data_IF_089437871746
#
_entry.id   IF_089437871746
#
_cell.length_a   1.000
_cell.length_b   1.000
_cell.length_c   1.000
_cell.angle_alpha   90.00
_cell.angle_beta   90.00
_cell.angle_gamma   90.00
#
_symmetry.space_group_name_H-M   'P 1'
#
loop_
_entity.id
_entity.type
_entity.pdbx_description
1 polymer ?
#
# COMPACT_ATOMS: atom_id res chain seq x y z
N UNK A 1 -10.85 19.32 -8.42
CA UNK A 1 -9.86 20.84 -7.74
C UNK A 1 -9.85 20.54 -6.83
N UNK A 2 -10.37 20.02 -5.40
CA UNK A 2 -9.93 20.27 -4.35
C UNK A 2 -9.34 18.81 -3.91
N UNK A 3 -9.28 17.55 -4.52
CA UNK A 3 -7.82 16.89 -4.61
C UNK A 3 -6.97 16.85 -4.70
N UNK A 4 -6.69 18.09 -5.51
CA UNK A 4 -4.81 18.63 -6.21
C UNK A 4 -4.20 19.44 -5.06
N UNK A 5 -4.76 20.12 -3.68
CA UNK A 5 -4.34 20.40 -2.87
C UNK A 5 -3.91 19.51 -1.37
N UNK A 6 -4.48 18.48 -1.48
CA UNK A 6 -3.72 17.47 -0.87
C UNK A 6 -2.57 16.49 -1.59
N UNK A 7 -3.17 16.39 -3.02
CA UNK A 7 -1.89 15.69 -4.09
C UNK A 7 -0.89 16.59 -3.78
N UNK A 8 -0.57 17.83 -3.55
CA UNK A 8 0.85 18.18 -3.38
C UNK A 8 1.59 17.26 -2.40
N UNK A 9 1.60 16.46 -2.30
CA UNK A 9 2.05 16.04 -0.98
C UNK A 9 1.77 14.52 -0.62
N UNK A 10 0.70 14.19 -0.31
CA UNK A 10 -0.02 12.68 -0.68
C UNK A 10 -0.21 11.94 -1.74
N UNK A 11 0.98 11.55 -2.29
CA UNK A 11 1.11 10.99 -3.47
C UNK A 11 2.37 9.93 -3.11
N UNK A 12 2.31 8.82 -3.83
CA UNK A 12 3.63 7.94 -4.63
C UNK A 12 4.89 9.48 -5.22
N UNK A 13 6.26 9.25 -4.49
CA UNK A 13 7.25 10.08 -4.95
C UNK A 13 8.26 9.45 -5.37
N UNK A 14 9.28 9.17 -6.02
CA UNK A 14 10.94 9.56 -5.79
C UNK A 14 11.37 10.77 -5.70
N UNK A 15 11.71 10.68 -3.94
CA UNK A 15 12.84 12.21 -3.97
C UNK A 15 13.89 11.58 -3.03
N UNK A 16 15.63 11.60 -3.42
CA UNK A 16 16.88 11.43 -3.03
C UNK A 16 17.07 10.62 -4.04
N UNK A 17 18.49 10.30 -3.12
CA UNK A 17 19.57 9.16 -3.92
C UNK A 17 18.99 7.94 -4.02
N UNK A 18 19.15 7.35 -5.23
CA UNK A 18 18.17 6.08 -5.32
C UNK A 18 20.12 4.96 -5.13
N UNK A 19 19.77 3.53 -5.48
CA UNK A 19 20.75 2.67 -5.04
C UNK A 19 21.61 3.28 -6.14
N UNK A 20 21.72 3.54 -7.45
CA UNK A 20 22.13 3.55 -8.38
C UNK A 20 23.10 5.13 -8.31
N UNK A 21 22.90 6.21 -6.94
CA UNK A 21 23.93 7.55 -6.07
C UNK A 21 22.70 8.21 -7.09
N UNK A 22 21.99 8.42 -8.21
CA UNK A 22 21.72 9.12 -9.15
C UNK A 22 20.32 10.16 -8.09
N UNK A 23 20.28 11.50 -7.98
CA UNK A 23 18.90 11.81 -7.23
C UNK A 23 18.10 11.99 -8.32
N UNK A 24 16.90 11.68 -7.73
CA UNK A 24 15.43 11.95 -8.46
C UNK A 24 14.18 12.64 -7.66
N UNK A 25 13.71 13.49 -8.37
CA UNK A 25 12.15 14.31 -7.92
C UNK A 25 11.29 13.86 -8.98
N UNK A 26 10.36 12.74 -8.55
CA UNK A 26 9.79 12.53 -9.44
C UNK A 26 8.22 12.26 -8.74
N UNK A 27 7.07 12.59 -9.52
CA UNK A 27 5.90 11.78 -8.95
C UNK A 27 5.51 10.76 -9.75
N UNK A 28 5.17 9.85 -8.97
CA UNK A 28 4.81 8.39 -10.11
C UNK A 28 3.50 8.68 -10.66
N UNK A 29 2.77 9.16 -9.94
CA UNK A 29 0.60 9.50 -10.83
C UNK A 29 0.64 8.04 -11.30
N UNK A 30 0.66 7.01 -10.98
CA UNK A 30 0.26 5.95 -11.62
C UNK A 30 -0.57 5.27 -9.98
N UNK A 31 -1.46 4.22 -10.64
CA UNK A 31 -2.44 3.07 -9.63
C UNK A 31 -1.15 2.13 -9.32
N UNK A 32 -1.31 1.41 -8.46
CA UNK A 32 -0.19 -0.01 -8.29
C UNK A 32 -0.02 -0.85 -9.15
N UNK A 33 -0.71 -1.03 -10.01
CA UNK A 33 -1.05 -2.07 -11.48
C UNK A 33 -0.13 -1.72 -12.31
N UNK A 34 0.47 -0.28 -12.43
CA UNK A 34 1.20 -0.21 -13.46
C UNK A 34 2.78 0.49 -13.28
N UNK A 35 2.55 0.43 -11.56
CA UNK A 35 3.82 0.97 -10.52
C UNK A 35 5.55 0.29 -11.03
N UNK A 36 4.78 -1.11 -11.80
CA UNK A 36 5.97 -2.07 -11.84
C UNK A 36 6.86 -1.83 -13.20
N UNK A 37 5.70 -1.40 -13.77
CA UNK A 37 6.36 -1.23 -15.47
C UNK A 37 7.09 0.37 -15.53
N UNK A 38 6.66 1.56 -14.35
CA UNK A 38 7.09 2.34 -14.80
C UNK A 38 8.94 2.73 -13.89
N UNK A 39 8.68 1.76 -12.55
CA UNK A 39 10.34 1.44 -11.87
C UNK A 39 10.73 1.16 -12.74
N UNK A 40 10.57 0.13 -13.93
CA UNK A 40 11.73 -0.96 -14.76
C UNK A 40 11.63 0.76 -15.83
N UNK A 41 10.56 1.15 -16.34
CA UNK A 41 11.21 1.76 -17.61
C UNK A 41 12.02 3.09 -17.18
N UNK A 42 11.58 3.78 -16.50
CA UNK A 42 12.67 4.86 -15.87
C UNK A 42 14.17 4.76 -15.44
N UNK A 43 13.82 3.84 -14.35
CA UNK A 43 14.79 3.95 -13.12
C UNK A 43 15.75 2.16 -13.15
N UNK A 44 15.17 1.37 -13.69
CA UNK A 44 15.44 -0.27 -13.83
C UNK A 44 15.51 -0.57 -12.45
N UNK A 45 14.73 -0.01 -11.64
CA UNK A 45 14.45 -0.75 -9.88
C UNK A 45 15.50 0.19 -9.42
N UNK A 46 16.46 0.88 -9.71
CA UNK A 46 17.54 1.66 -8.78
C UNK A 46 17.31 2.34 -8.31
N UNK A 47 15.88 3.11 -8.13
CA UNK A 47 15.60 4.47 -7.69
C UNK A 47 15.40 4.64 -6.21
N UNK A 48 15.44 3.46 -5.43
CA UNK A 48 15.47 3.04 -3.95
C UNK A 48 16.54 2.68 -3.37
N UNK A 49 16.97 1.20 -2.70
CA UNK A 49 17.38 0.37 -2.78
C UNK A 49 17.94 -1.30 -2.87
N UNK A 50 18.82 -1.33 -2.29
CA UNK A 50 19.28 -2.93 -2.26
C UNK A 50 18.76 -3.57 -1.10
N UNK A 51 18.30 -4.94 -1.00
CA UNK A 51 17.70 -5.25 -0.09
C UNK A 51 18.77 -6.47 0.55
N UNK A 52 19.25 -5.87 1.63
CA UNK A 52 20.24 -6.69 2.28
C UNK A 52 20.07 -8.45 2.20
N UNK A 53 19.11 -8.66 2.61
CA UNK A 53 19.39 -10.40 2.61
C UNK A 53 19.32 -11.33 1.13
N UNK A 54 18.13 -10.90 -0.03
CA UNK A 54 18.17 -10.81 -1.13
C UNK A 54 19.33 -10.27 -2.02
N UNK A 55 20.06 -9.44 -1.83
CA UNK A 55 20.74 -8.82 -2.56
C UNK A 55 20.22 -8.34 -3.61
N UNK A 56 18.68 -7.73 -4.17
CA UNK A 56 18.00 -7.51 -4.86
C UNK A 56 17.47 -5.75 -5.10
N UNK A 57 16.99 -5.26 -6.04
CA UNK A 57 16.64 -4.27 -6.05
C UNK A 57 15.41 -4.24 -5.54
N UNK A 58 14.77 -3.36 -4.38
CA UNK A 58 13.58 -3.00 -4.19
C UNK A 58 12.90 -1.64 -4.31
N UNK A 59 11.89 -1.14 -4.32
CA UNK A 59 10.98 0.16 -4.09
C UNK A 59 10.86 0.19 -2.77
N UNK A 60 11.06 1.73 -2.62
CA UNK A 60 10.05 2.10 -1.19
C UNK A 60 9.11 2.97 -2.01
N UNK A 61 7.67 2.71 -1.76
CA UNK A 61 6.50 3.46 -2.03
C UNK A 61 6.39 4.44 -0.68
N UNK A 62 5.81 5.90 -0.83
CA UNK A 62 5.23 6.72 -0.01
C UNK A 62 3.89 6.98 -0.54
N UNK A 63 3.04 7.21 0.94
CA UNK A 63 2.02 7.53 0.87
C UNK A 63 0.87 7.67 -0.33
N UNK A 64 0.78 7.28 -0.81
CA UNK A 64 -0.02 6.98 -2.07
C UNK A 64 -1.37 7.59 -2.19
N UNK A 65 -2.08 8.07 -1.38
CA UNK A 65 -3.72 8.21 -0.91
C UNK A 65 -4.23 8.64 -2.31
N UNK A 66 -3.84 9.41 -2.99
CA UNK A 66 -4.20 10.53 -3.98
C UNK A 66 -4.45 9.07 -4.91
N UNK A 67 -3.72 8.90 -5.60
CA UNK A 67 -3.36 7.45 -6.40
C UNK A 67 -4.28 6.25 -6.17
N UNK A 68 -4.62 5.89 -4.73
CA UNK A 68 -5.37 5.18 -4.33
C UNK A 68 -6.82 5.47 -4.10
N UNK A 69 -7.17 6.99 -3.93
CA UNK A 69 -8.38 7.16 -3.68
C UNK A 69 -9.10 7.54 -5.06
N UNK A 70 -8.18 7.78 -6.40
CA UNK A 70 -9.01 8.15 -7.68
C UNK A 70 -9.27 6.49 -8.17
N UNK A 71 -10.27 6.77 -8.93
CA UNK A 71 -11.13 5.91 -9.19
C UNK A 71 -12.29 4.51 -8.46
N UNK A 72 -11.63 5.07 -6.86
CA UNK A 72 -13.24 4.53 -5.93
C UNK A 72 -13.97 5.04 -6.10
N UNK A 73 -15.01 4.02 -5.79
CA UNK A 73 -16.68 4.13 -5.66
C UNK A 73 -16.37 5.71 -4.53
N UNK A 74 -16.28 6.04 -4.41
CA UNK A 74 -15.54 7.65 -3.30
C UNK A 74 -15.81 8.51 -4.18
N UNK A 75 -14.67 8.43 -5.17
CA UNK A 75 -14.39 9.53 -6.27
C UNK A 75 -15.46 9.59 -7.22
N UNK A 76 -15.38 8.62 -7.55
CA UNK A 76 -16.61 8.23 -8.55
C UNK A 76 -18.18 8.87 -8.37
N UNK A 77 -18.29 9.20 -7.18
CA UNK A 77 -19.41 9.53 -6.47
C UNK A 77 -19.41 10.81 -6.29
N UNK A 78 -17.94 11.56 -6.34
CA UNK A 78 -18.18 13.05 -6.54
C UNK A 78 -17.55 13.48 -5.07
N UNK A 79 -17.06 12.75 -3.86
CA UNK A 79 -16.12 12.82 -2.99
C UNK A 79 -14.71 13.20 -3.09
N UNK A 80 -14.50 14.67 -2.13
CA UNK A 80 -13.02 14.34 -2.42
C UNK A 80 -12.68 14.15 -0.76
N UNK A 81 -11.21 14.71 -0.63
CA UNK A 81 -10.46 14.47 0.60
C UNK A 81 -11.13 15.49 1.36
N UNK A 82 -11.10 16.66 1.37
CA UNK A 82 -12.54 17.77 1.95
C UNK A 82 -13.26 17.30 2.37
N UNK A 83 -14.68 16.32 1.51
CA UNK A 83 -15.60 15.86 2.14
C UNK A 83 -15.57 14.67 3.24
N UNK A 84 -14.04 14.31 3.52
CA UNK A 84 -13.94 13.24 4.58
C UNK A 84 -13.34 14.18 5.46
N UNK A 85 -12.57 14.56 5.44
CA UNK A 85 -11.14 15.09 6.33
C UNK A 85 -11.29 16.67 6.59
N UNK A 86 -12.07 16.98 6.32
CA UNK A 86 -12.43 18.88 5.97
C UNK A 86 -13.97 19.05 6.15
N UNK A 87 -14.68 18.71 7.25
CA UNK A 87 -16.30 18.53 7.02
C UNK A 87 -16.38 19.82 7.92
N UNK A 88 -17.72 20.47 7.83
CA UNK A 88 -18.23 21.58 8.21
C UNK A 88 -18.72 21.50 9.56
N UNK A 89 -18.47 22.28 10.76
CA UNK A 89 -18.15 22.36 11.68
C UNK A 89 -18.97 23.90 12.23
N UNK A 90 -20.29 24.07 13.01
CA UNK A 90 -20.74 25.28 13.73
C UNK A 90 -19.73 25.43 14.96
N UNK A 91 -19.73 26.09 14.58
CA UNK A 91 -18.87 27.40 15.75
C UNK A 91 -19.53 28.67 16.20
N UNK A 92 -20.12 29.06 17.38
CA UNK A 92 -21.02 30.22 17.48
C UNK A 92 -22.31 30.84 16.43
N UNK A 93 -22.68 29.48 16.19
CA UNK A 93 -24.14 29.82 15.52
C UNK A 93 -23.58 30.12 13.51
N UNK A 94 -22.11 29.78 13.44
CA UNK A 94 -21.92 29.79 12.03
C UNK A 94 -20.90 28.56 11.69
N UNK A 95 -21.19 28.34 10.50
CA UNK A 95 -20.86 27.29 9.54
C UNK A 95 -19.67 27.23 9.05
N UNK A 96 -18.63 26.59 9.58
CA UNK A 96 -17.19 27.02 9.06
C UNK A 96 -16.32 25.28 8.39
N UNK A 97 -15.59 25.44 7.44
CA UNK A 97 -14.68 24.19 7.17
C UNK A 97 -13.52 24.20 8.53
N UNK A 98 -13.43 22.82 8.78
CA UNK A 98 -12.76 22.27 9.25
C UNK A 98 -11.62 22.42 9.08
N UNK A 99 -10.25 22.90 9.45
CA UNK A 99 -9.26 22.57 9.00
C UNK A 99 -8.41 21.63 10.22
N UNK A 100 -8.71 20.84 10.88
CA UNK A 100 -8.33 19.92 11.78
C UNK A 100 -8.14 18.87 11.02
N UNK A 101 -7.25 18.77 10.04
CA UNK A 101 -6.87 17.25 9.51
C UNK A 101 -6.48 16.16 10.19
N UNK A 102 -7.60 15.34 10.27
CA UNK A 102 -7.43 14.44 11.17
C UNK A 102 -8.21 13.40 10.71
N UNK A 103 -8.11 11.89 10.79
CA UNK A 103 -8.79 10.73 10.91
C UNK A 103 -10.23 11.28 10.52
N UNK A 104 -11.29 10.73 10.11
CA UNK A 104 -12.37 11.21 10.08
C UNK A 104 -12.71 10.36 11.30
N UNK A 105 -12.77 9.41 11.52
CA UNK A 105 -13.09 9.09 12.86
C UNK A 105 -13.16 9.15 13.95
N UNK A 106 -12.31 10.44 14.03
CA UNK A 106 -11.56 11.33 15.21
C UNK A 106 -13.09 12.37 15.68
N UNK A 107 -13.63 12.93 14.43
CA UNK A 107 -14.76 13.82 14.32
C UNK A 107 -15.94 13.27 14.66
N UNK A 108 -16.18 11.79 13.92
CA UNK A 108 -17.01 10.56 14.66
C UNK A 108 -17.38 10.97 16.12
N UNK A 109 -16.19 10.17 16.79
CA UNK A 109 -15.90 10.11 17.82
C UNK A 109 -16.43 11.24 18.55
N UNK A 110 -15.85 12.23 18.83
CA UNK A 110 -16.25 13.32 19.15
C UNK A 110 -18.18 13.71 18.97
N UNK A 111 -18.37 13.37 17.54
CA UNK A 111 -19.50 13.59 17.43
C UNK A 111 -20.98 13.03 18.09
N UNK A 112 -20.57 11.57 18.47
CA UNK A 112 -21.07 10.35 18.86
C UNK A 112 -21.19 10.71 20.34
N UNK A 113 -20.23 11.80 21.30
CA UNK A 113 -20.08 12.17 22.53
C UNK A 113 -20.46 13.56 23.09
N UNK A 114 -21.01 14.04 21.55
CA UNK A 114 -21.60 15.35 21.80
C UNK A 114 -20.86 16.62 22.53
N UNK A 115 -19.25 16.27 21.93
CA UNK A 115 -18.26 17.27 21.83
C UNK A 115 -18.41 18.59 21.07
N UNK A 116 -17.86 19.37 21.49
CA UNK A 116 -17.71 20.50 20.48
C UNK A 116 -16.70 20.11 19.33
N UNK A 117 -16.95 20.72 18.30
CA UNK A 117 -16.28 20.29 16.61
C UNK A 117 -16.43 19.21 16.51
N UNK A 118 -17.40 17.88 17.42
CA UNK A 118 -17.56 17.08 16.68
C UNK A 118 -18.49 17.12 15.58
N UNK A 119 -17.76 16.14 14.42
CA UNK A 119 -18.81 16.10 12.69
C UNK A 119 -18.68 14.84 12.40
N UNK A 120 -20.11 14.69 11.94
CA UNK A 120 -20.38 13.74 11.06
C UNK A 120 -20.38 13.66 9.42
N UNK A 121 -19.20 13.74 8.73
CA UNK A 121 -18.63 14.26 7.58
C UNK A 121 -19.35 12.96 6.51
N UNK A 122 -19.51 11.53 7.07
CA UNK A 122 -20.49 10.66 6.32
C UNK A 122 -21.75 10.97 5.92
N UNK A 123 -22.39 11.73 7.44
CA UNK A 123 -24.01 12.19 7.36
C UNK A 123 -24.63 13.01 5.88
N UNK A 124 -23.59 13.36 5.24
CA UNK A 124 -24.01 14.31 4.25
C UNK A 124 -24.39 13.05 3.15
N UNK A 125 -24.02 12.59 2.69
CA UNK A 125 -24.11 11.24 2.19
C UNK A 125 -24.80 9.89 2.08
N UNK A 126 -24.89 9.91 3.61
CA UNK A 126 -25.22 8.75 4.23
C UNK A 126 -26.14 8.80 5.42
N UNK A 127 -27.42 8.40 5.05
CA UNK A 127 -28.75 8.28 6.13
C UNK A 127 -28.76 7.41 7.02
N UNK A 128 -27.53 7.28 7.36
CA UNK A 128 -27.09 5.56 8.68
C UNK A 128 -26.68 6.35 9.82
N UNK A 129 -26.65 5.16 11.08
CA UNK A 129 -26.05 6.10 12.68
C UNK A 129 -24.70 6.18 11.93
N UNK A 130 -23.62 7.71 12.84
CA UNK A 130 -22.39 7.56 13.12
C UNK A 130 -21.84 6.50 13.64
N UNK A 131 -22.46 5.50 14.42
CA UNK A 131 -22.02 4.31 15.41
C UNK A 131 -21.68 3.38 14.09
N UNK A 132 -22.52 2.96 13.42
CA UNK A 132 -22.80 1.94 11.91
C UNK A 132 -21.87 2.13 10.88
N UNK A 133 -21.36 3.63 11.02
CA UNK A 133 -20.98 3.96 9.76
C UNK A 133 -19.44 3.94 10.26
N UNK A 134 -19.05 4.48 11.61
CA UNK A 134 -17.40 4.05 12.39
C UNK A 134 -17.09 2.62 12.43
N UNK A 135 -18.02 1.50 12.64
CA UNK A 135 -17.81 0.25 12.94
C UNK A 135 -17.58 -0.62 11.23
N UNK A 136 -18.21 0.25 10.10
CA UNK A 136 -18.03 -0.55 8.71
C UNK A 136 -16.51 0.07 8.67
N UNK A 137 -15.93 1.38 8.69
CA UNK A 137 -15.07 1.64 8.36
C UNK A 137 -13.67 1.08 8.95
N UNK A 138 -14.03 0.86 10.57
CA UNK A 138 -12.63 0.00 11.51
C UNK A 138 -13.15 -1.65 10.71
N UNK A 139 -14.20 -1.87 10.57
CA UNK A 139 -14.51 -3.56 9.89
C UNK A 139 -13.80 -3.67 8.69
N UNK A 140 -13.49 -2.83 7.40
CA UNK A 140 -12.54 -2.37 6.31
C UNK A 140 -11.65 -2.39 6.70
N UNK A 141 -11.19 -2.35 7.49
CA UNK A 141 -9.39 -1.36 7.98
C UNK A 141 -9.21 -3.04 8.64
N UNK A 142 -10.21 -3.92 9.38
CA UNK A 142 -9.58 -5.16 10.04
C UNK A 142 -9.36 -6.02 8.63
N UNK A 143 -10.48 -6.08 8.02
CA UNK A 143 -9.87 -7.31 6.70
C UNK A 143 -8.99 -7.08 6.00
N UNK A 144 -8.85 -5.55 5.91
CA UNK A 144 -7.28 -5.37 5.10
C UNK A 144 -6.03 -5.93 5.73
N UNK A 145 -5.79 -5.32 7.31
CA UNK A 145 -4.61 -5.74 8.10
C UNK A 145 -4.93 -7.42 7.75
N UNK A 146 -5.84 -8.30 8.40
CA UNK A 146 -5.81 -9.83 8.07
C UNK A 146 -5.20 -10.23 7.38
N UNK A 147 -5.71 -9.00 5.88
CA UNK A 147 -4.99 -9.85 4.42
C UNK A 147 -3.64 -9.11 4.34
N UNK A 148 -3.08 -7.93 4.87
CA UNK A 148 -1.86 -7.69 4.57
C UNK A 148 -0.72 -8.56 5.44
N UNK A 149 -1.19 -8.76 6.86
CA UNK A 149 -0.54 -9.83 7.54
C UNK A 149 -0.18 -11.40 6.77
N UNK A 150 -0.75 -11.67 5.83
CA UNK A 150 -0.88 -12.88 5.12
C UNK A 150 0.52 -12.68 4.15
N UNK A 151 -0.07 -11.49 3.11
CA UNK A 151 0.87 -11.08 2.26
C UNK A 151 2.21 -11.28 2.93
N UNK A 152 2.70 -10.54 4.09
CA UNK A 152 3.89 -10.26 4.66
C UNK A 152 4.54 -11.57 5.25
N UNK A 153 3.87 -12.43 5.78
CA UNK A 153 4.48 -14.00 5.37
C UNK A 153 4.43 -14.40 4.35
N UNK A 154 3.95 -14.40 3.21
CA UNK A 154 4.08 -14.95 2.13
C UNK A 154 5.21 -14.11 1.37
N UNK A 155 5.47 -12.88 1.60
CA UNK A 155 6.95 -12.14 1.25
C UNK A 155 8.02 -12.62 2.19
N UNK A 156 7.76 -12.31 3.37
CA UNK A 156 9.16 -13.58 4.39
C UNK A 156 9.03 -14.51 3.75
N UNK A 157 8.76 -15.27 3.76
CA UNK A 157 9.04 -16.59 2.79
C UNK A 157 9.70 -16.58 1.72
N UNK A 158 9.24 -15.87 0.92
CA UNK A 158 9.86 -15.96 -0.29
C UNK A 158 11.18 -14.98 -0.57
N UNK A 159 11.27 -13.99 0.82
CA UNK A 159 12.77 -13.96 0.66
C UNK A 159 13.66 -14.59 1.42
N UNK A 160 13.02 -15.53 2.19
CA UNK A 160 14.42 -17.19 2.43
C UNK A 160 14.35 -18.08 1.65
N UNK A 161 13.22 -17.97 1.18
CA UNK A 161 13.79 -18.93 -0.38
C UNK A 161 14.83 -18.28 -1.65
N UNK A 162 14.54 -17.11 -1.99
CA UNK A 162 15.46 -16.82 -2.47
C UNK A 162 17.27 -16.70 -2.19
N UNK A 163 17.02 -15.92 -0.72
CA UNK A 163 18.32 -16.23 0.18
C UNK A 163 19.19 -17.42 0.35
N UNK A 164 18.65 -18.57 0.03
CA UNK A 164 18.85 -19.83 0.09
C UNK A 164 19.10 -20.67 -1.51
N UNK A 165 18.49 -19.85 -2.60
CA UNK A 165 19.20 -20.17 -3.90
C UNK A 165 20.00 -19.92 -3.88
N UNK A 166 20.11 -18.20 -3.87
CA UNK A 166 21.37 -17.45 -4.26
C UNK A 166 22.96 -17.65 -2.89
N UNK A 167 22.27 -18.36 -1.78
CA UNK A 167 23.48 -18.89 -1.12
C UNK A 167 23.90 -20.04 -2.05
N UNK A 168 22.99 -21.03 -2.06
CA UNK A 168 23.43 -22.50 -3.01
C UNK A 168 24.32 -22.24 -4.49
N UNK A 169 23.87 -21.10 -5.29
CA UNK A 169 24.83 -20.31 -5.84
C UNK A 169 26.36 -20.17 -5.53
N UNK A 170 26.20 -19.28 -4.81
CA UNK A 170 27.61 -19.08 -4.01
C UNK A 170 28.33 -20.12 -3.62
N UNK A 171 27.84 -21.34 -3.20
CA UNK A 171 28.65 -22.42 -2.85
C UNK A 171 28.71 -23.40 -3.52
N UNK A 172 28.55 -22.83 -5.19
CA UNK A 172 28.48 -23.76 -5.88
C UNK A 172 27.74 -24.26 -7.42
N UNK A 173 27.19 -24.71 -5.78
CA UNK A 173 25.66 -25.72 -6.64
C UNK A 173 25.11 -25.36 -7.72
N UNK A 174 24.75 -26.55 -8.50
CA UNK A 174 23.49 -25.93 -9.54
C UNK A 174 22.52 -25.38 -9.34
N UNK A 175 22.18 -23.95 -9.89
CA UNK A 175 21.38 -23.12 -10.13
C UNK A 175 20.66 -22.68 -11.60
N UNK A 176 19.31 -22.95 -11.36
CA UNK A 176 18.80 -22.52 -12.61
C UNK A 176 18.14 -21.05 -12.87
N UNK A 177 19.19 -19.80 -13.17
CA UNK A 177 19.27 -18.75 -13.02
C UNK A 177 17.76 -18.26 -13.75
N UNK A 178 17.09 -18.64 -14.92
CA UNK A 178 15.90 -18.11 -15.23
C UNK A 178 14.88 -18.59 -14.36
N UNK A 179 14.69 -19.41 -13.75
CA UNK A 179 14.07 -19.79 -12.67
C UNK A 179 14.04 -18.81 -11.16
N UNK A 180 15.10 -18.38 -10.68
CA UNK A 180 15.50 -17.84 -9.63
C UNK A 180 15.40 -16.19 -10.49
N UNK A 181 15.96 -15.37 -11.69
CA UNK A 181 15.36 -14.64 -11.77
C UNK A 181 13.68 -14.02 -11.81
N UNK A 182 13.13 -15.46 -12.28
CA UNK A 182 12.04 -15.09 -12.33
C UNK A 182 10.88 -14.99 -11.00
N UNK A 183 11.58 -15.74 -9.83
CA UNK A 183 11.14 -15.72 -8.43
C UNK A 183 11.23 -14.30 -7.75
N UNK A 184 12.73 -13.39 -7.94
CA UNK A 184 12.93 -12.40 -7.79
C UNK A 184 11.82 -11.41 -8.27
N UNK A 185 11.71 -11.70 -9.90
CA UNK A 185 10.26 -10.76 -10.29
C UNK A 185 9.30 -10.87 -9.76
N UNK A 186 8.70 -12.04 -9.55
CA UNK A 186 7.59 -12.06 -8.55
C UNK A 186 7.39 -11.75 -7.35
N UNK A 187 8.59 -11.85 -6.63
CA UNK A 187 8.64 -10.91 -5.53
C UNK A 187 8.37 -9.67 -5.46
N UNK A 188 8.85 -8.90 -6.25
CA UNK A 188 8.73 -7.23 -6.55
C UNK A 188 7.75 -6.95 -7.20
N UNK A 189 6.76 -7.80 -7.57
CA UNK A 189 5.85 -7.60 -7.95
C UNK A 189 4.53 -7.53 -6.47
N UNK A 190 4.98 -8.19 -5.87
CA UNK A 190 4.48 -8.52 -4.54
C UNK A 190 5.09 -7.58 -3.13
N UNK A 191 6.05 -7.06 -3.25
CA UNK A 191 6.38 -6.32 -2.65
C UNK A 191 5.72 -4.67 -3.21
N UNK A 192 6.25 -4.13 -4.46
CA UNK A 192 5.52 -3.16 -4.73
C UNK A 192 3.94 -2.72 -4.47
N UNK A 193 3.29 -4.00 -4.16
CA UNK A 193 1.74 -3.84 -3.93
C UNK A 193 1.83 -3.92 -2.20
N UNK A 194 1.95 -4.78 -1.60
CA UNK A 194 1.82 -4.76 -0.33
C UNK A 194 2.91 -3.13 0.20
N UNK A 195 3.51 -2.97 -0.17
CA UNK A 195 4.40 -2.05 0.23
C UNK A 195 3.52 -0.43 -0.05
N UNK A 196 3.15 -0.39 -1.49
CA UNK A 196 2.32 0.89 -1.84
C UNK A 196 0.83 0.74 -0.79
N UNK A 197 -0.16 -0.10 -1.06
CA UNK A 197 -1.44 -0.05 -0.53
C UNK A 197 -1.34 -0.16 1.01
N UNK A 198 -1.16 -0.78 1.19
CA UNK A 198 -1.17 -0.91 3.08
C UNK A 198 -0.06 -0.01 4.12
N UNK A 199 1.55 -0.46 3.66
CA UNK A 199 2.69 0.20 4.45
C UNK A 199 2.35 1.73 4.05
N UNK A 200 2.82 2.14 3.15
CA UNK A 200 3.08 3.49 2.41
C UNK A 200 1.39 4.55 2.62
N UNK A 201 0.30 3.82 2.39
CA UNK A 201 -0.90 4.31 2.17
C UNK A 201 -1.61 4.58 3.74
N UNK A 202 -2.04 5.20 4.33
CA UNK A 202 -2.47 5.44 5.80
C UNK A 202 -3.74 5.52 5.81
N UNK A 203 -4.90 5.21 5.11
CA UNK A 203 -6.42 4.71 5.24
C UNK A 203 -6.96 3.15 5.96
N UNK A 204 -5.62 2.96 5.54
CA UNK A 204 -5.38 1.23 5.68
C UNK A 204 -7.03 0.57 4.67
N UNK A 205 -6.46 1.12 3.21
CA UNK A 205 -7.40 0.48 2.29
C UNK A 205 -8.54 1.21 2.35
N UNK A 206 -9.03 1.87 3.59
CA UNK A 206 -10.70 2.55 2.99
C UNK A 206 -10.69 3.25 2.26
N UNK A 207 -9.47 4.28 1.59
CA UNK A 207 -10.25 5.17 0.43
C UNK A 207 -10.15 4.31 -0.64
N UNK A 208 -9.72 2.95 -1.32
CA UNK A 208 -10.31 2.10 -2.18
C UNK A 208 -10.18 0.72 -1.94
N UNK A 209 -11.31 -0.35 -0.88
CA UNK A 209 -11.17 -1.18 -0.44
C UNK A 209 -11.42 -2.30 -1.22
N UNK A 210 -11.78 -2.33 -1.96
CA UNK A 210 -11.97 -3.38 -3.70
C UNK A 210 -10.64 -3.30 -4.23
N UNK A 211 -9.59 -2.46 -4.68
CA UNK A 211 -8.83 -2.44 -5.09
C UNK A 211 -7.52 -3.25 -4.15
N UNK A 212 -7.66 -2.45 -2.73
CA UNK A 212 -6.57 -2.78 -1.91
C UNK A 212 -6.56 -4.51 -2.51
N UNK A 213 -7.76 -5.18 -1.79
CA UNK A 213 -7.95 -6.33 -1.69
C UNK A 213 -7.72 -7.13 -2.72
N UNK A 214 -8.32 -6.39 -3.41
CA UNK A 214 -7.50 -7.63 -5.13
C UNK A 214 -6.07 -7.54 -5.35
N UNK A 215 -5.43 -6.67 -5.26
CA UNK A 215 -4.07 -6.22 -5.40
C UNK A 215 -3.28 -7.17 -3.91
N UNK A 216 -4.02 -7.43 -2.90
CA UNK A 216 -3.36 -8.09 -1.94
C UNK A 216 -3.43 -9.10 -2.44
N UNK A 217 -5.10 -9.71 -3.00
CA UNK A 217 -4.67 -11.30 -3.45
C UNK A 217 -3.65 -11.88 -4.49
N UNK A 218 -2.99 -10.37 -5.33
CA UNK A 218 -2.41 -10.90 -6.65
C UNK A 218 -0.85 -10.83 -6.12
N UNK A 219 -0.66 -9.89 -4.92
CA UNK A 219 0.60 -9.92 -4.15
C UNK A 219 1.10 -11.38 -3.47
N UNK A 220 -0.19 -11.59 -2.50
CA UNK A 220 0.49 -13.33 -2.16
C UNK A 220 0.15 -14.20 -3.17
N UNK A 221 -0.59 -14.47 -4.40
CA UNK A 221 -0.07 -15.39 -4.85
C UNK A 221 1.02 -15.32 -5.76
N UNK A 222 1.59 -13.61 -6.51
CA UNK A 222 3.09 -13.80 -6.38
C UNK A 222 3.97 -14.37 -5.58
N UNK A 223 3.84 -13.65 -4.28
CA UNK A 223 4.40 -14.39 -3.23
C UNK A 223 5.07 -15.65 -3.21
N UNK A 224 4.18 -16.06 -3.22
CA UNK A 224 3.86 -17.69 -3.00
C UNK A 224 4.80 -18.74 -4.61
N UNK A 225 4.24 -17.68 -5.67
CA UNK A 225 5.07 -18.14 -6.87
C UNK A 225 6.66 -18.01 -6.76
N UNK A 226 6.78 -16.65 -6.16
CA UNK A 226 8.27 -16.51 -5.89
C UNK A 226 9.09 -17.52 -5.22
N UNK A 227 8.57 -17.66 -3.84
CA UNK A 227 8.92 -19.13 -3.04
C UNK A 227 9.02 -20.26 -3.65
N UNK A 228 8.12 -20.75 -4.40
CA UNK A 228 8.17 -22.03 -5.00
C UNK A 228 9.20 -22.03 -6.50
N UNK A 229 9.49 -20.86 -7.01
CA UNK A 229 10.26 -20.88 -8.40
C UNK A 229 11.70 -20.91 -7.72
N UNK A 230 11.84 -20.03 -6.39
CA UNK A 230 13.19 -19.87 -5.93
C UNK A 230 13.74 -21.10 -5.20
N UNK A 231 12.82 -22.33 -4.66
CA UNK A 231 13.22 -23.74 -4.24
C UNK A 231 13.35 -24.35 -5.55
N UNK A 232 12.78 -24.33 -6.54
CA UNK A 232 12.82 -24.88 -7.58
C UNK A 232 13.98 -24.58 -8.38
N UNK A 233 14.53 -23.55 -8.47
CA UNK A 233 15.83 -22.98 -9.01
C UNK A 233 17.23 -23.75 -8.52
N UNK A 234 17.22 -23.96 -7.31
CA UNK A 234 18.33 -24.63 -6.34
C UNK A 234 17.79 -26.28 -5.87
N UNK A 235 16.55 -26.71 -6.34
CA UNK A 235 16.34 -28.00 -6.16
C UNK A 235 16.11 -28.56 -4.84
N UNK A 236 15.59 -27.40 -4.16
CA UNK A 236 15.68 -27.20 -2.70
C UNK A 236 13.93 -27.92 -2.36
N UNK A 237 13.58 -28.33 -1.13
CA UNK A 237 11.83 -28.56 -0.64
C UNK A 237 11.45 -27.72 0.10
N UNK A 238 10.07 -27.34 0.03
CA UNK A 238 10.02 -26.44 1.62
C UNK A 238 9.77 -27.36 2.40
N UNK A 239 10.20 -27.04 3.65
CA UNK A 239 10.40 -27.44 4.56
C UNK A 239 9.15 -26.98 5.44
N UNK A 240 8.21 -27.71 5.89
CA UNK A 240 7.11 -27.39 7.06
C UNK A 240 7.73 -26.79 8.34
N UNK A 241 6.78 -25.75 8.33
CA UNK A 241 6.86 -25.17 9.65
C UNK A 241 6.83 -25.86 10.59
N UNK A 242 8.25 -26.08 11.29
CA UNK A 242 7.74 -26.24 12.61
C UNK A 242 6.90 -25.51 13.58
N UNK A 243 6.16 -25.91 14.08
CA UNK A 243 5.22 -25.69 15.39
C UNK A 243 5.87 -25.35 16.53
#
# INVERSE_FOLDING_TARGET
KEILVCAQCHVEYVCGPGADKKVRFVFGWRKVRDLDDFYRSEFNYMQDWIHAIIEEPLIKSQHPEVELFWESKYERSGASCVTCHMPKVQINGRTLTSHWLVSPLRYIDRYIKGEKLGAFPCGQCHAVSPQVLREQVLRVQKHVDEAQKRVQQALSDSIDAIAAAKKAQKDGKTVNEQLLRQAIRLHQLAHVRWENLVVSENSMGFHNPEEVLKELAEAMDYARQAQMLAFQSAGLTVKPESQ
#
